data_IF_426670472933
#
_entry.id   IF_426670472933
#
_cell.length_a   1.000
_cell.length_b   1.000
_cell.length_c   1.000
_cell.angle_alpha   90.00
_cell.angle_beta   90.00
_cell.angle_gamma   90.00
#
_symmetry.space_group_name_H-M   'P 1'
#
loop_
_entity.id
_entity.type
_entity.pdbx_description
1 polymer ?
#
# COMPACT_ATOMS: atom_id res chain seq x y z
N UNK A 1 -19.33 20.08 -17.30
CA UNK A 1 -19.20 19.28 -17.76
C UNK A 1 -17.65 19.11 -16.23
N UNK A 2 -17.94 17.98 -15.40
CA UNK A 2 -16.45 18.00 -14.71
C UNK A 2 -15.53 16.97 -15.44
N UNK A 3 -13.89 17.68 -15.52
CA UNK A 3 -13.00 16.76 -16.36
C UNK A 3 -12.00 17.26 -14.80
N UNK A 4 -10.73 16.00 -15.32
CA UNK A 4 -9.94 16.28 -14.48
C UNK A 4 -8.46 15.92 -15.43
N UNK A 5 -7.97 17.42 -15.15
CA UNK A 5 -6.18 17.32 -15.95
C UNK A 5 -5.76 16.37 -15.14
N UNK A 6 -5.10 15.22 -15.62
CA UNK A 6 -4.31 14.05 -15.04
C UNK A 6 -2.61 14.89 -15.12
N UNK A 7 -1.26 14.42 -14.28
CA UNK A 7 -0.12 15.15 -14.48
C UNK A 7 0.32 14.60 -15.82
N UNK A 8 -0.14 13.20 -16.47
CA UNK A 8 0.41 12.95 -17.54
C UNK A 8 -0.66 13.44 -18.92
N UNK A 9 -0.93 14.60 -18.94
CA UNK A 9 -1.34 14.93 -19.20
C UNK A 9 -3.00 14.96 -20.33
N UNK A 10 -3.16 14.13 -20.02
CA UNK A 10 -4.72 13.57 -20.07
C UNK A 10 -5.94 14.14 -19.36
N UNK A 11 -6.75 13.87 -19.98
CA UNK A 11 -8.16 14.64 -19.56
C UNK A 11 -9.34 13.69 -19.12
N UNK A 12 -10.06 13.30 -17.96
CA UNK A 12 -10.45 12.37 -17.55
C UNK A 12 -11.82 12.98 -17.06
N UNK A 13 -12.94 12.48 -17.56
CA UNK A 13 -14.56 12.51 -16.67
C UNK A 13 -14.89 11.59 -15.91
N UNK A 14 -15.70 12.00 -15.26
CA UNK A 14 -17.08 11.20 -14.45
C UNK A 14 -17.13 9.87 -15.13
N UNK A 15 -17.40 9.69 -16.46
CA UNK A 15 -17.49 8.92 -17.24
C UNK A 15 -17.02 8.02 -17.68
N UNK A 16 -15.22 8.16 -17.16
CA UNK A 16 -14.05 7.17 -17.24
C UNK A 16 -13.84 6.50 -16.12
N UNK A 17 -14.37 6.49 -15.00
CA UNK A 17 -13.64 6.36 -13.94
C UNK A 17 -14.95 5.92 -13.49
N UNK A 18 -14.69 4.83 -12.32
CA UNK A 18 -15.46 3.91 -11.23
C UNK A 18 -15.02 3.30 -9.90
N UNK A 19 -15.62 3.28 -9.15
CA UNK A 19 -15.06 2.56 -7.69
C UNK A 19 -15.17 1.10 -7.74
N UNK A 20 -13.72 0.48 -7.40
CA UNK A 20 -13.10 -0.46 -7.18
C UNK A 20 -12.46 -0.88 -5.85
N UNK A 21 -13.13 -1.82 -5.11
CA UNK A 21 -12.67 -2.11 -3.67
C UNK A 21 -12.38 -0.80 -3.21
N UNK A 22 -13.35 0.08 -3.12
CA UNK A 22 -13.04 1.32 -2.54
C UNK A 22 -12.47 2.76 -3.13
N UNK A 23 -11.59 2.32 -3.97
CA UNK A 23 -10.51 3.48 -5.08
C UNK A 23 -11.25 3.89 -6.05
N UNK A 24 -10.76 4.56 -6.66
CA UNK A 24 -11.18 5.19 -7.99
C UNK A 24 -10.25 4.47 -9.24
N UNK A 25 -10.81 4.23 -9.95
CA UNK A 25 -9.74 3.69 -11.13
C UNK A 25 -10.57 4.05 -12.82
N UNK A 26 -9.68 4.28 -13.16
CA UNK A 26 -9.85 4.08 -15.19
C UNK A 26 -9.79 2.81 -15.57
N UNK A 27 -10.62 2.69 -16.97
CA UNK A 27 -10.12 1.72 -17.70
C UNK A 27 -9.03 2.26 -19.25
N UNK A 28 -7.93 1.15 -18.87
CA UNK A 28 -6.98 1.19 -20.10
C UNK A 28 -6.85 0.20 -20.98
N UNK A 29 -7.30 0.25 -22.41
CA UNK A 29 -6.95 -0.85 -22.82
C UNK A 29 -5.55 -0.96 -23.19
N UNK A 30 -5.13 -2.26 -23.10
CA UNK A 30 -3.73 -2.72 -23.29
C UNK A 30 -2.90 -1.94 -24.94
N UNK A 31 -3.90 -1.75 -25.90
CA UNK A 31 -2.73 -0.95 -26.95
C UNK A 31 -2.48 0.52 -26.49
N UNK A 32 -3.36 1.02 -25.74
CA UNK A 32 -2.96 2.53 -25.46
C UNK A 32 -1.52 2.55 -24.33
N UNK A 33 -1.35 1.71 -23.37
CA UNK A 33 -0.64 1.59 -23.03
C UNK A 33 0.93 1.47 -23.28
N UNK A 34 1.12 0.63 -24.34
CA UNK A 34 2.88 0.13 -25.45
C UNK A 34 2.66 1.23 -26.02
N UNK A 35 2.11 2.44 -25.85
CA UNK A 35 2.02 3.82 -26.99
C UNK A 35 2.05 3.24 -28.69
N UNK A 36 1.69 2.36 -28.95
CA UNK A 36 0.43 2.03 -30.17
C UNK A 36 -0.90 2.81 -30.53
N UNK A 37 -0.75 4.23 -30.68
CA UNK A 37 -1.94 5.06 -31.34
C UNK A 37 -1.69 4.98 -32.78
N UNK A 38 -1.73 3.36 -33.24
CA UNK A 38 -1.92 3.36 -34.68
C UNK A 38 -3.95 2.93 -34.47
N UNK A 39 -4.51 3.15 -34.91
CA UNK A 39 -5.70 2.86 -35.82
C UNK A 39 -5.34 1.50 -36.52
N UNK A 40 -5.45 0.43 -36.13
CA UNK A 40 -5.00 -0.66 -36.69
C UNK A 40 -5.72 -0.99 -38.26
N UNK A 41 -5.56 -0.29 -39.07
CA UNK A 41 -5.84 -0.65 -40.20
C UNK A 41 -5.36 -2.00 -41.01
N UNK A 42 -6.22 -2.91 -39.89
CA UNK A 42 -5.79 -4.27 -40.08
C UNK A 42 -6.95 -5.25 -39.36
N UNK A 43 -7.42 -6.38 -39.23
CA UNK A 43 -8.29 -7.31 -38.42
C UNK A 43 -7.97 -7.24 -36.94
N UNK A 44 -8.74 -7.01 -36.49
CA UNK A 44 -7.84 -6.12 -35.02
C UNK A 44 -7.74 -7.84 -34.17
N UNK A 45 -7.50 -8.13 -32.78
CA UNK A 45 -7.35 -9.19 -31.93
C UNK A 45 -8.72 -9.83 -31.95
N UNK A 46 -8.36 -11.06 -31.67
CA UNK A 46 -10.04 -11.62 -31.63
C UNK A 46 -11.05 -11.35 -30.50
N UNK A 47 -11.76 -11.84 -30.23
CA UNK A 47 -12.82 -11.29 -29.17
C UNK A 47 -12.65 -11.97 -27.94
N UNK A 48 -11.27 -12.85 -27.99
CA UNK A 48 -10.76 -13.76 -27.08
C UNK A 48 -9.71 -13.28 -26.17
N UNK A 49 -9.09 -12.22 -26.72
CA UNK A 49 -7.70 -11.44 -26.51
C UNK A 49 -7.93 -10.23 -25.81
N UNK A 50 -8.72 -9.61 -25.68
CA UNK A 50 -8.91 -8.18 -24.88
C UNK A 50 -8.45 -8.35 -23.57
N UNK A 51 -7.39 -8.12 -23.76
CA UNK A 51 -6.54 -7.30 -22.49
C UNK A 51 -6.66 -6.21 -21.92
N UNK A 52 -7.00 -5.55 -20.85
CA UNK A 52 -7.21 -3.93 -20.03
C UNK A 52 -6.36 -3.87 -18.60
N UNK A 53 -6.25 -2.95 -18.33
CA UNK A 53 -5.37 -2.37 -16.84
C UNK A 53 -6.68 -1.89 -16.15
N UNK A 54 -6.45 -1.92 -14.95
CA UNK A 54 -6.75 -0.72 -13.73
C UNK A 54 -5.84 -0.03 -13.27
N UNK A 55 -6.06 1.37 -14.07
CA UNK A 55 -4.94 2.27 -13.89
C UNK A 55 -5.87 3.17 -12.84
N UNK A 56 -5.46 3.29 -11.35
CA UNK A 56 -5.91 4.25 -10.52
C UNK A 56 -5.62 6.04 -11.01
N UNK A 57 -6.75 6.46 -10.77
CA UNK A 57 -7.02 8.18 -11.75
C UNK A 57 -5.97 8.58 -11.49
N UNK A 58 -5.35 8.94 -10.19
CA UNK A 58 -4.34 9.49 -9.64
C UNK A 58 -4.32 9.15 -8.20
N UNK A 59 -2.95 8.89 -7.69
CA UNK A 59 -2.62 8.89 -6.44
C UNK A 59 -1.34 10.18 -6.17
N UNK A 60 -1.34 11.56 -5.96
CA UNK A 60 -0.64 12.47 -5.96
C UNK A 60 -1.15 13.60 -5.28
N UNK A 61 -1.10 13.64 -3.99
CA UNK A 61 -1.01 14.99 -3.30
C UNK A 61 0.55 14.46 -2.20
N UNK A 62 0.48 12.94 -1.92
CA UNK A 62 1.00 12.80 -1.39
C UNK A 62 2.49 12.13 -1.84
N UNK A 63 4.27 11.69 -2.11
CA UNK A 63 4.98 11.44 -2.48
C UNK A 63 5.48 9.91 -2.53
N UNK A 64 3.88 9.39 -2.50
CA UNK A 64 3.88 7.65 -2.15
C UNK A 64 4.19 6.58 -3.86
N UNK A 65 3.47 7.60 -4.81
CA UNK A 65 3.70 6.98 -6.04
C UNK A 65 4.90 7.09 -7.35
N UNK A 66 5.73 7.64 -6.93
CA UNK A 66 6.49 7.61 -7.75
C UNK A 66 7.42 5.93 -7.80
N UNK A 67 6.97 5.25 -8.85
CA UNK A 67 7.64 3.86 -8.93
C UNK A 67 9.14 4.31 -9.60
N UNK A 68 10.14 3.31 -8.64
CA UNK A 68 11.63 3.24 -9.05
C UNK A 68 11.74 3.00 -10.21
N UNK A 69 12.55 3.44 -10.84
CA UNK A 69 12.92 2.98 -12.50
C UNK A 69 13.70 1.63 -11.92
N UNK A 70 14.37 1.27 -11.36
CA UNK A 70 15.10 -0.20 -10.60
C UNK A 70 15.07 -0.59 -9.29
N UNK A 71 15.94 -1.84 -9.35
CA UNK A 71 15.90 -1.92 -8.03
C UNK A 71 17.22 -1.02 -6.80
N UNK A 72 17.60 -0.93 -7.61
CA UNK A 72 18.80 -0.12 -7.35
C UNK A 72 18.52 1.54 -6.66
N UNK A 73 17.56 2.24 -7.59
CA UNK A 73 17.10 2.90 -6.90
C UNK A 73 16.17 2.95 -5.78
N UNK A 74 15.19 2.28 -5.67
CA UNK A 74 14.65 1.22 -4.68
C UNK A 74 15.58 1.05 -3.19
N UNK A 75 16.69 0.58 -3.43
CA UNK A 75 17.55 0.86 -2.06
C UNK A 75 18.02 1.53 -2.23
N UNK A 76 18.60 2.42 -2.74
CA UNK A 76 19.10 4.07 -2.29
C UNK A 76 18.23 4.69 -1.58
N UNK A 77 17.16 4.71 -1.93
CA UNK A 77 16.01 5.77 -1.26
C UNK A 77 15.34 4.82 0.36
N UNK A 78 15.46 3.45 0.18
CA UNK A 78 15.59 2.27 1.34
C UNK A 78 16.67 2.47 2.49
N UNK A 79 17.77 3.04 2.31
CA UNK A 79 18.99 3.11 3.02
C UNK A 79 18.81 4.56 3.91
N UNK A 80 18.21 5.16 3.64
CA UNK A 80 17.42 6.29 4.84
C UNK A 80 15.73 6.00 5.70
N UNK A 81 15.34 4.86 5.34
CA UNK A 81 14.50 3.83 6.36
C UNK A 81 15.14 3.25 7.43
N UNK A 82 14.52 3.48 8.59
CA UNK A 82 15.02 3.10 10.15
C UNK A 82 15.01 1.55 9.82
N UNK A 83 14.56 0.53 8.85
CA UNK A 83 13.75 -0.53 8.37
C UNK A 83 13.05 -1.41 9.05
N UNK A 84 12.76 -2.69 9.39
CA UNK A 84 11.59 -3.22 9.79
C UNK A 84 12.20 -2.67 11.46
N UNK A 85 11.30 -2.35 12.21
CA UNK A 85 11.29 -2.41 13.41
C UNK A 85 11.27 -3.82 14.42
N UNK A 86 12.59 -4.11 15.08
CA UNK A 86 12.43 -4.97 15.91
C UNK A 86 11.87 -5.25 16.65
N UNK A 87 11.15 -6.40 17.39
CA UNK A 87 10.32 -6.94 18.40
C UNK A 87 10.46 -5.77 19.91
N UNK A 88 10.92 -5.71 20.00
CA UNK A 88 11.74 -4.38 21.36
C UNK A 88 11.44 -3.13 20.86
N UNK A 89 11.80 -2.72 19.64
CA UNK A 89 10.93 -1.62 18.96
C UNK A 89 9.86 -1.17 18.88
N UNK A 90 9.19 -2.17 18.38
CA UNK A 90 7.45 -2.75 18.21
C UNK A 90 6.69 -2.48 19.67
N UNK A 91 7.38 -3.11 20.60
CA UNK A 91 6.57 -3.29 21.83
C UNK A 91 6.63 -1.71 22.82
N UNK A 92 7.91 -0.83 22.26
CA UNK A 92 7.86 0.00 22.48
C UNK A 92 6.87 1.29 21.73
N UNK A 93 7.16 1.36 20.59
CA UNK A 93 5.64 1.61 19.50
C UNK A 93 4.58 2.04 20.58
N UNK A 94 4.36 0.49 20.15
CA UNK A 94 2.73 -0.20 21.04
C UNK A 94 2.65 0.77 22.38
N UNK A 95 3.34 0.83 23.23
CA UNK A 95 3.46 1.02 24.14
C UNK A 95 3.17 3.01 24.60
N UNK A 96 3.69 3.53 23.66
CA UNK A 96 3.63 5.45 22.94
C UNK A 96 2.10 5.08 22.36
N UNK A 97 1.42 4.38 21.60
CA UNK A 97 0.77 4.38 20.88
C UNK A 97 -0.65 4.13 21.51
N UNK A 98 -0.21 3.46 22.49
CA UNK A 98 -1.36 3.46 23.55
C UNK A 98 -1.84 4.67 24.37
N UNK A 99 -1.32 5.42 24.37
CA UNK A 99 -0.73 6.71 24.84
C UNK A 99 -1.48 8.21 24.18
N UNK A 100 -2.16 7.55 22.81
CA UNK A 100 -2.18 8.47 21.81
C UNK A 100 -3.73 8.16 21.33
N UNK A 101 -4.67 9.33 21.36
CA UNK A 101 -6.59 9.22 21.03
C UNK A 101 -6.47 8.52 20.19
N UNK A 102 -5.57 8.68 19.21
CA UNK A 102 -6.03 8.39 17.58
C UNK A 102 -6.26 6.64 17.76
N UNK A 103 -5.87 6.02 18.22
CA UNK A 103 -5.75 4.42 18.23
C UNK A 103 -6.78 4.23 19.23
N UNK A 104 -7.14 2.99 18.89
CA UNK A 104 -8.28 2.13 20.15
C UNK A 104 -7.10 1.04 20.79
N UNK A 105 -7.82 0.96 22.07
CA UNK A 105 -7.16 -0.32 22.44
C UNK A 105 -7.05 -1.87 22.02
N UNK A 106 -8.21 -2.15 21.11
CA UNK A 106 -8.54 -3.28 20.67
C UNK A 106 -7.89 -3.18 18.85
N UNK A 107 -7.71 -2.21 18.37
CA UNK A 107 -6.92 -2.04 16.89
C UNK A 107 -5.28 -2.38 17.71
N UNK A 108 -4.73 -1.63 18.53
CA UNK A 108 -3.52 -1.98 18.98
C UNK A 108 -2.84 -3.28 19.53
N UNK A 109 -4.64 -3.93 20.04
CA UNK A 109 -3.92 -5.60 20.50
C UNK A 109 -4.29 -6.45 19.60
N UNK A 110 -4.76 -6.22 18.29
CA UNK A 110 -4.90 -6.61 17.09
C UNK A 110 -3.23 -6.86 16.28
N UNK A 111 -2.77 -5.72 16.53
CA UNK A 111 -1.80 -5.31 15.58
C UNK A 111 -0.70 -5.87 16.32
N UNK A 112 -0.61 -6.25 18.18
CA UNK A 112 0.41 -6.81 18.91
C UNK A 112 -0.02 -8.21 18.67
N UNK A 113 -1.02 -9.00 18.30
CA UNK A 113 -1.37 -10.49 17.73
C UNK A 113 -0.70 -11.26 16.64
N UNK A 114 -0.42 -9.83 15.42
CA UNK A 114 -0.48 -10.35 14.30
C UNK A 114 1.14 -10.27 13.87
N UNK A 115 1.99 -9.31 15.34
CA UNK A 115 3.42 -9.42 15.45
C UNK A 115 4.02 -10.47 16.05
N UNK A 116 2.64 -11.32 17.05
CA UNK A 116 3.20 -12.34 17.54
C UNK A 116 3.79 -11.87 18.93
N UNK A 117 3.87 -10.86 19.14
CA UNK A 117 4.03 -10.05 20.57
C UNK A 117 3.26 -10.09 21.75
N UNK A 118 2.33 -10.77 21.19
CA UNK A 118 1.22 -10.73 22.47
C UNK A 118 1.33 -12.22 23.14
N UNK A 119 2.09 -12.73 22.24
CA UNK A 119 2.45 -14.62 22.82
C UNK A 119 3.74 -14.16 23.65
N UNK A 120 4.70 -13.12 23.23
CA UNK A 120 6.16 -13.25 23.72
C UNK A 120 6.53 -12.60 24.75
N UNK A 121 5.48 -11.58 25.30
CA UNK A 121 4.84 -10.96 26.15
C UNK A 121 4.18 -11.85 27.70
N UNK A 122 3.57 -12.40 27.13
CA UNK A 122 2.93 -13.26 28.29
C UNK A 122 3.86 -14.56 28.21
N UNK A 123 4.78 -15.04 27.37
CA UNK A 123 5.83 -16.51 27.88
C UNK A 123 6.82 -15.52 28.77
N UNK A 124 7.11 -14.37 28.41
CA UNK A 124 7.96 -13.12 29.19
C UNK A 124 7.64 -12.95 30.48
N UNK A 125 6.67 -12.66 30.97
CA UNK A 125 5.50 -12.35 32.51
C UNK A 125 5.13 -13.75 32.82
N UNK A 126 5.22 -14.86 32.34
CA UNK A 126 5.28 -16.13 32.68
C UNK A 126 6.71 -16.50 33.31
N UNK A 127 7.51 -16.42 32.77
CA UNK A 127 9.20 -16.51 32.88
C UNK A 127 9.40 -15.34 34.17
N UNK A 128 8.69 -14.33 33.98
CA UNK A 128 9.51 -13.13 34.90
C UNK A 128 8.10 -13.69 36.40
N UNK A 129 7.40 -14.28 36.69
CA UNK A 129 6.89 -14.65 37.83
C UNK A 129 7.28 -15.64 38.16
N UNK A 130 7.92 -16.64 37.39
CA UNK A 130 8.31 -17.73 38.02
C UNK A 130 9.70 -17.52 38.59
N UNK A 131 10.80 -16.84 38.09
CA UNK A 131 11.58 -15.71 38.31
C UNK A 131 11.37 -14.91 39.91
N UNK A 132 10.45 -14.12 39.99
CA UNK A 132 9.96 -13.64 41.45
C UNK A 132 9.72 -14.81 42.44
N UNK A 133 9.19 -16.01 42.22
CA UNK A 133 9.25 -16.82 43.10
C UNK A 133 9.83 -17.41 43.59
N UNK A 134 11.36 -17.36 42.65
CA UNK A 134 12.13 -18.54 42.89
C UNK A 134 13.48 -17.31 43.62
N UNK A 135 13.65 -15.75 43.26
CA UNK A 135 14.34 -14.82 44.18
C UNK A 135 13.64 -13.66 43.79
#
# INVERSE_FOLDING_TARGET
MDTLELPTGETVTPEDVFCYEGYPYRFLPAEARDGTTARAEGPGPGPDEVSFYLVPLHWGGGDMDVPFPDRAALVEQWEDARGVLTDAEWEDWLAEARADDRFDDAELDAIAAELGLAEARAASGLLARVRRLLG
#
